data_IF_766922520349
#
_entry.id   IF_766922520349
#
_cell.length_a   1.000
_cell.length_b   1.000
_cell.length_c   1.000
_cell.angle_alpha   90.00
_cell.angle_beta   90.00
_cell.angle_gamma   90.00
#
_symmetry.space_group_name_H-M   'P 1'
#
loop_
_entity.id
_entity.type
_entity.pdbx_description
1 polymer ?
#
# COMPACT_ATOMS: atom_id res chain seq x y z
N UNK A 1 -7.20 8.58 -4.59
CA UNK A 1 -6.63 9.37 -4.20
C UNK A 1 -7.05 11.06 -3.68
N UNK A 2 -7.65 11.04 -5.17
CA UNK A 2 -8.29 13.04 -5.35
C UNK A 2 -9.38 12.49 -4.37
N UNK A 3 -10.72 11.45 -4.82
CA UNK A 3 -11.60 11.34 -3.56
C UNK A 3 -11.17 11.56 -2.61
N UNK A 4 -11.02 10.38 -1.79
CA UNK A 4 -10.40 10.35 -0.45
C UNK A 4 -9.94 12.00 0.55
N UNK A 5 -8.84 12.34 -0.14
CA UNK A 5 -8.51 13.68 0.25
C UNK A 5 -10.08 14.54 -0.03
N UNK A 6 -10.43 14.77 -1.64
CA UNK A 6 -11.57 15.59 -0.81
C UNK A 6 -12.74 15.75 0.08
N UNK A 7 -13.16 14.16 0.37
CA UNK A 7 -13.82 13.55 1.56
C UNK A 7 -12.88 14.34 2.82
N UNK A 8 -12.10 14.18 3.46
CA UNK A 8 -11.29 14.44 4.42
C UNK A 8 -10.69 15.59 4.75
N UNK A 9 -10.39 16.57 3.71
CA UNK A 9 -10.06 17.88 4.08
C UNK A 9 -10.76 18.75 3.22
N UNK A 10 -12.08 18.00 2.74
CA UNK A 10 -12.89 19.49 1.95
C UNK A 10 -12.17 20.11 1.44
N UNK A 11 -12.02 21.83 1.40
CA UNK A 11 -11.71 22.97 0.38
C UNK A 11 -10.12 22.73 0.43
N UNK A 12 -9.64 22.37 1.34
CA UNK A 12 -8.39 22.11 1.65
C UNK A 12 -7.38 21.22 0.42
N UNK A 13 -8.50 19.88 0.15
CA UNK A 13 -7.90 19.16 -0.89
C UNK A 13 -7.90 19.69 -2.04
N UNK A 14 -8.69 20.79 -2.91
CA UNK A 14 -7.66 21.37 -3.74
C UNK A 14 -6.25 22.26 -3.48
N UNK A 15 -5.78 23.08 -2.68
CA UNK A 15 -4.75 23.17 -2.46
C UNK A 15 -3.59 22.25 -2.52
N UNK A 16 -4.30 20.65 -1.93
CA UNK A 16 -3.03 19.98 -1.72
C UNK A 16 -2.98 19.25 -3.26
N UNK A 17 -4.06 19.42 -4.26
CA UNK A 17 -3.83 19.05 -5.10
C UNK A 17 -3.38 20.02 -6.50
N UNK A 18 -2.99 21.10 -5.96
CA UNK A 18 -2.54 22.41 -6.81
C UNK A 18 -0.98 22.40 -6.70
N UNK A 19 -0.20 21.30 -5.59
CA UNK A 19 0.96 21.32 -4.88
C UNK A 19 1.46 19.72 -5.02
N UNK A 20 0.37 18.77 -5.83
CA UNK A 20 1.10 17.32 -6.49
C UNK A 20 0.95 17.49 -7.62
N UNK A 21 1.96 16.01 -7.87
CA UNK A 21 2.22 15.61 -9.10
C UNK A 21 1.58 14.54 -9.23
N UNK A 22 0.85 13.90 -9.57
CA UNK A 22 0.13 12.76 -10.52
C UNK A 22 0.93 11.94 -11.65
N UNK A 23 2.10 11.59 -11.44
CA UNK A 23 2.36 11.25 -13.00
C UNK A 23 3.36 9.90 -12.85
N UNK A 24 3.62 8.96 -13.50
CA UNK A 24 4.13 7.97 -13.78
C UNK A 24 3.34 6.40 -13.15
N UNK A 25 4.10 5.80 -12.65
CA UNK A 25 4.12 4.52 -11.98
C UNK A 25 4.47 4.54 -10.41
N UNK A 26 4.15 4.22 -9.78
CA UNK A 26 4.58 3.84 -8.23
C UNK A 26 6.71 3.97 -8.05
N UNK A 27 6.98 3.26 -9.25
CA UNK A 27 7.99 2.96 -9.10
C UNK A 27 9.18 4.35 -9.43
N UNK A 28 8.32 5.37 -10.59
CA UNK A 28 8.99 6.35 -11.17
C UNK A 28 9.42 7.41 -9.89
N UNK A 29 8.01 7.40 -8.49
CA UNK A 29 8.10 8.36 -7.81
C UNK A 29 9.45 8.60 -6.81
N UNK A 30 10.16 6.92 -6.47
CA UNK A 30 10.80 6.93 -6.16
C UNK A 30 12.21 6.97 -6.93
N UNK A 31 12.64 7.01 -7.98
CA UNK A 31 13.42 7.76 -9.03
C UNK A 31 13.40 9.19 -9.09
N UNK A 32 12.67 9.43 -9.13
CA UNK A 32 12.27 11.17 -9.01
C UNK A 32 12.66 11.77 -7.84
N UNK A 33 12.41 10.86 -6.77
CA UNK A 33 12.95 11.30 -5.37
C UNK A 33 14.55 11.16 -5.32
N UNK A 34 14.72 10.10 -5.19
CA UNK A 34 16.47 9.96 -5.56
C UNK A 34 17.21 10.64 -6.17
N UNK A 35 16.89 11.07 -7.71
CA UNK A 35 17.31 11.97 -8.35
C UNK A 35 17.30 13.49 -8.39
N UNK A 36 16.46 13.65 -7.09
CA UNK A 36 16.23 14.88 -6.31
C UNK A 36 15.41 15.54 -7.24
N UNK A 37 14.48 15.24 -8.45
CA UNK A 37 13.37 15.79 -8.79
C UNK A 37 12.15 16.42 -7.79
N UNK A 38 12.23 15.78 -7.43
CA UNK A 38 11.04 15.79 -6.04
C UNK A 38 11.71 16.04 -4.74
N UNK A 39 11.38 16.53 -3.82
CA UNK A 39 12.02 16.17 -2.42
C UNK A 39 11.44 15.18 -1.35
N UNK A 40 10.11 15.09 -2.03
CA UNK A 40 9.06 14.10 -1.20
C UNK A 40 8.34 13.10 -2.02
N UNK A 41 7.92 12.07 -2.01
CA UNK A 41 7.39 10.91 -2.82
C UNK A 41 6.26 10.43 -1.79
N UNK A 42 4.76 10.47 -2.30
CA UNK A 42 3.81 8.96 -1.48
C UNK A 42 3.94 8.07 -1.97
N UNK A 43 4.27 6.62 -2.09
CA UNK A 43 4.00 5.40 -2.52
C UNK A 43 3.70 4.28 -1.75
N UNK A 44 2.97 3.03 -1.98
CA UNK A 44 2.41 1.90 -1.58
C UNK A 44 3.94 1.07 -1.23
N UNK A 45 3.96 0.55 0.28
CA UNK A 45 5.17 -0.47 0.92
C UNK A 45 5.95 -0.97 -0.43
N UNK A 46 5.29 -1.65 -1.16
CA UNK A 46 6.41 -3.01 -2.34
C UNK A 46 7.66 -2.09 -2.81
N UNK A 47 6.94 -0.65 -2.91
CA UNK A 47 7.84 0.52 -4.10
C UNK A 47 8.54 1.05 -3.16
N UNK A 48 8.47 0.97 -1.62
CA UNK A 48 9.34 1.95 -0.49
C UNK A 48 10.54 1.55 -0.49
N UNK A 49 10.54 -0.62 -0.60
CA UNK A 49 12.09 -0.84 -0.58
C UNK A 49 12.99 -0.41 -1.54
N UNK A 50 12.37 -0.41 -2.60
CA UNK A 50 13.37 -0.08 -4.22
C UNK A 50 14.52 1.30 -3.59
N UNK A 51 14.54 1.92 -2.71
CA UNK A 51 15.10 3.04 -2.31
C UNK A 51 15.71 2.45 -1.23
N UNK A 52 15.98 1.77 -0.51
CA UNK A 52 17.04 1.29 0.45
C UNK A 52 18.55 1.48 0.51
N UNK A 53 19.24 1.86 -0.97
CA UNK A 53 20.20 1.64 -1.10
C UNK A 53 20.49 3.11 -1.76
N UNK A 54 19.74 3.86 -1.52
CA UNK A 54 19.41 5.13 -2.13
C UNK A 54 19.77 6.40 -1.52
N UNK A 55 19.38 7.72 -2.00
CA UNK A 55 19.12 9.03 -1.41
C UNK A 55 17.97 8.79 -0.38
N UNK A 56 17.22 8.45 -0.13
CA UNK A 56 15.72 8.38 -0.42
C UNK A 56 16.22 7.80 1.53
N UNK A 57 15.19 8.43 2.50
CA UNK A 57 14.19 8.03 3.53
C UNK A 57 12.70 7.65 3.63
N UNK A 58 12.48 6.32 4.37
CA UNK A 58 10.92 5.71 4.37
C UNK A 58 10.67 6.32 5.57
N UNK A 59 9.58 7.27 5.62
CA UNK A 59 9.11 7.85 6.86
C UNK A 59 7.55 7.08 6.85
N UNK A 60 7.37 6.24 8.04
CA UNK A 60 6.06 6.03 8.46
C UNK A 60 5.70 7.15 9.57
N UNK A 61 4.12 7.60 8.77
CA UNK A 61 3.44 8.72 9.86
C UNK A 61 3.26 8.17 11.52
N UNK A 62 3.17 8.98 12.50
CA UNK A 62 2.89 8.60 13.65
C UNK A 62 1.22 8.36 14.17
N UNK A 63 0.71 9.07 12.64
CA UNK A 63 -0.87 9.02 12.78
C UNK A 63 -1.31 7.10 11.79
N UNK A 64 -0.57 6.91 11.63
CA UNK A 64 -0.69 5.23 10.78
C UNK A 64 0.08 5.59 9.23
N UNK A 65 0.39 4.21 8.80
CA UNK A 65 0.11 4.35 7.33
C UNK A 65 -1.10 4.12 6.52
N UNK A 66 -1.63 4.40 5.44
CA UNK A 66 -2.53 3.70 4.73
C UNK A 66 -3.03 2.79 4.75
N UNK A 67 -3.79 2.04 4.98
CA UNK A 67 -4.26 0.47 4.68
C UNK A 67 -4.54 0.41 3.59
N UNK A 68 -4.00 -0.36 2.19
CA UNK A 68 -4.53 -0.48 1.23
C UNK A 68 -4.72 -1.99 1.04
N UNK A 69 -5.89 -2.77 1.85
CA UNK A 69 -5.84 -4.26 1.63
C UNK A 69 -6.22 -4.79 0.44
N UNK A 70 -5.31 -5.79 -0.40
CA UNK A 70 -5.65 -6.31 -1.51
C UNK A 70 -6.27 -7.75 -0.81
N UNK A 71 -7.28 -7.83 -1.86
CA UNK A 71 -8.21 -9.41 -1.62
C UNK A 71 -8.03 -10.21 -2.75
N UNK A 72 -8.52 -11.58 -2.56
CA UNK A 72 -8.74 -12.59 -3.00
C UNK A 72 -9.97 -12.91 -4.17
N UNK A 73 -10.34 -12.38 -5.16
CA UNK A 73 -11.32 -12.47 -5.92
C UNK A 73 -11.46 -13.22 -6.75
N UNK A 74 -12.64 -14.79 -6.75
CA UNK A 74 -12.95 -15.73 -6.87
C UNK A 74 -14.15 -15.92 -8.03
N UNK A 75 -14.03 -16.07 -9.35
CA UNK A 75 -15.78 -16.84 -10.26
C UNK A 75 -16.45 -17.60 -9.65
N UNK A 76 -17.34 -17.12 -9.56
CA UNK A 76 -18.67 -18.44 -9.50
C UNK A 76 -17.94 -20.22 -10.08
N UNK A 77 -17.83 -20.82 -9.37
CA UNK A 77 -17.30 -22.01 -10.88
C UNK A 77 -16.20 -21.81 -11.09
N UNK A 78 -15.38 -20.97 -10.19
CA UNK A 78 -13.86 -21.69 -10.90
C UNK A 78 -13.30 -22.92 -10.81
N UNK A 79 -12.25 -22.95 -11.78
CA UNK A 79 -12.29 -24.39 -11.56
C UNK A 79 -11.21 -24.84 -10.81
N UNK A 80 -10.78 -26.33 -10.40
CA UNK A 80 -10.26 -26.55 -9.14
C UNK A 80 -8.71 -25.87 -9.34
N UNK A 81 -8.07 -25.66 -10.53
CA UNK A 81 -6.75 -25.59 -11.10
C UNK A 81 -6.31 -24.19 -10.11
N UNK A 82 -7.65 -22.92 -10.60
CA UNK A 82 -7.72 -21.37 -10.48
C UNK A 82 -7.72 -21.69 -8.81
N UNK A 83 -8.27 -22.46 -7.46
CA UNK A 83 -8.91 -22.68 -6.47
C UNK A 83 -7.12 -23.25 -6.13
N UNK A 84 -6.84 -24.28 -6.41
CA UNK A 84 -5.46 -24.44 -5.96
C UNK A 84 -4.55 -23.47 -5.98
N UNK A 85 -4.36 -22.24 -7.31
CA UNK A 85 -3.53 -21.13 -6.95
C UNK A 85 -3.78 -20.25 -5.87
N UNK A 86 -5.29 -20.30 -5.72
CA UNK A 86 -5.54 -19.09 -4.88
C UNK A 86 -5.32 -19.43 -3.18
N UNK A 87 -5.11 -21.33 -3.09
CA UNK A 87 -4.89 -21.77 -1.81
C UNK A 87 -3.40 -21.27 -1.67
N UNK A 88 -2.77 -21.65 -2.60
CA UNK A 88 -1.10 -21.85 -2.27
C UNK A 88 -0.68 -20.36 -2.06
N UNK A 89 -1.79 -19.48 -3.17
CA UNK A 89 -1.04 -18.05 -2.38
C UNK A 89 -1.45 -17.47 -0.83
N UNK A 90 -2.28 -18.20 -0.28
CA UNK A 90 -2.72 -18.23 1.31
C UNK A 90 -1.85 -19.02 2.19
N UNK A 91 -1.12 -19.94 1.06
CA UNK A 91 0.06 -20.89 2.11
C UNK A 91 1.14 -20.02 2.55
N UNK A 92 1.65 -20.80 4.10
CA UNK A 92 2.68 -20.27 4.63
C UNK A 92 3.59 -20.13 4.22
N UNK A 93 4.31 -20.60 3.01
CA UNK A 93 5.70 -20.82 2.36
C UNK A 93 5.39 -19.55 1.36
N UNK A 94 3.71 -19.34 0.52
CA UNK A 94 4.06 -18.25 -0.45
C UNK A 94 4.03 -16.55 0.47
N UNK A 95 3.25 -16.75 1.96
CA UNK A 95 3.32 -15.56 2.61
C UNK A 95 4.52 -15.63 3.53
N UNK A 96 5.71 -16.12 3.58
CA UNK A 96 6.88 -15.81 3.72
C UNK A 96 7.37 -15.60 3.05
N UNK A 97 7.42 -15.87 1.70
CA UNK A 97 7.95 -14.79 0.51
C UNK A 97 7.54 -13.67 0.37
N UNK A 98 6.13 -13.57 0.42
CA UNK A 98 5.82 -12.31 0.43
C UNK A 98 6.26 -11.28 1.61
N UNK A 99 6.05 -11.73 2.71
CA UNK A 99 7.41 -11.50 3.90
C UNK A 99 8.54 -10.79 3.43
N UNK A 100 9.09 -11.45 3.23
CA UNK A 100 10.71 -11.36 2.91
C UNK A 100 11.36 -10.44 1.97
N UNK A 101 10.28 -10.33 0.99
CA UNK A 101 10.48 -9.55 -0.31
C UNK A 101 9.80 -8.21 -0.02
N UNK A 102 9.27 -8.30 1.64
CA UNK A 102 8.92 -7.09 1.63
C UNK A 102 7.85 -6.40 1.13
N UNK A 103 6.84 -6.98 -0.01
CA UNK A 103 6.35 -6.57 -0.75
C UNK A 103 5.05 -7.01 -0.55
N UNK A 104 4.21 -6.97 0.72
CA UNK A 104 3.48 -6.90 1.42
C UNK A 104 3.11 -7.12 2.98
N UNK A 105 1.92 -6.83 3.32
CA UNK A 105 2.13 -7.50 4.96
C UNK A 105 1.36 -8.62 4.44
N UNK A 106 1.51 -10.07 5.37
CA UNK A 106 1.52 -11.25 4.97
C UNK A 106 -0.12 -11.29 5.84
N UNK A 107 -0.91 -12.17 4.97
CA UNK A 107 -2.16 -11.88 6.22
C UNK A 107 -2.63 -13.51 6.92
N UNK A 108 -1.14 -13.92 6.78
CA UNK A 108 -0.83 -15.07 7.66
C UNK A 108 -0.01 -15.20 9.13
N UNK A 109 -0.66 -15.36 10.27
CA UNK A 109 -0.62 -15.15 11.46
C UNK A 109 0.66 -15.32 12.44
N UNK A 110 0.99 -16.71 11.54
CA UNK A 110 2.18 -17.61 12.28
C UNK A 110 3.60 -16.82 10.99
N UNK A 111 3.55 -15.80 10.02
CA UNK A 111 4.81 -15.43 9.49
C UNK A 111 5.02 -14.52 10.02
N UNK A 112 5.96 -13.91 9.89
CA UNK A 112 6.84 -12.90 10.73
C UNK A 112 6.21 -11.64 9.47
N UNK A 113 6.66 -10.40 10.66
CA UNK A 113 6.15 -9.07 9.56
C UNK A 113 7.26 -8.71 8.76
N UNK A 114 6.93 -7.90 7.49
CA UNK A 114 8.44 -7.39 7.10
C UNK A 114 8.81 -6.41 8.35
N UNK A 115 10.05 -5.60 8.44
CA UNK A 115 10.98 -5.48 9.20
C UNK A 115 10.27 -3.93 9.69
N UNK A 116 9.93 -3.26 8.24
CA UNK A 116 9.36 -2.14 8.56
C UNK A 116 8.11 -1.93 9.20
N UNK A 117 7.71 -2.50 8.92
CA UNK A 117 6.15 -3.26 9.60
C UNK A 117 5.92 -3.07 11.05
N UNK A 118 6.93 -4.27 11.84
CA UNK A 118 7.14 -4.58 12.91
C UNK A 118 7.59 -3.29 13.47
N UNK A 119 9.18 -2.90 13.17
CA UNK A 119 9.05 -1.66 13.53
C UNK A 119 8.19 -0.41 14.18
N UNK A 120 7.29 -0.14 13.11
CA UNK A 120 6.10 0.73 13.14
C UNK A 120 5.38 0.46 14.13
N UNK A 121 5.07 -0.94 14.42
CA UNK A 121 4.30 -1.71 15.53
C UNK A 121 2.96 -2.11 14.43
N UNK A 122 2.79 -2.22 13.53
CA UNK A 122 1.90 -2.59 12.32
C UNK A 122 1.06 -1.10 12.64
N UNK A 123 1.75 0.15 12.94
CA UNK A 123 0.43 1.02 12.82
C UNK A 123 -0.09 1.63 11.14
N UNK A 124 -1.35 1.28 11.35
CA UNK A 124 -2.30 1.31 10.19
C UNK A 124 -3.36 2.30 10.17
N UNK A 125 -3.14 2.90 9.36
CA UNK A 125 -4.74 3.74 8.81
C UNK A 125 -5.36 3.24 8.16
N UNK A 126 -6.83 2.75 9.13
CA UNK A 126 -7.95 1.91 8.69
C UNK A 126 -9.12 2.26 9.34
N UNK A 127 -10.59 3.07 8.42
CA UNK A 127 -11.42 2.80 9.18
C UNK A 127 -12.16 1.62 9.11
N UNK A 128 -11.96 0.48 8.70
CA UNK A 128 -13.10 -0.25 8.42
C UNK A 128 -13.84 0.07 6.74
N UNK A 129 -14.19 -1.32 6.18
CA UNK A 129 -15.07 -1.65 5.07
C UNK A 129 -15.79 -0.13 4.73
N UNK A 130 -16.48 0.25 5.83
CA UNK A 130 -17.77 0.87 5.25
C UNK A 130 -17.68 2.23 5.07
N UNK A 131 -16.12 3.11 5.47
CA UNK A 131 -15.79 4.12 5.21
C UNK A 131 -15.02 3.90 4.05
N UNK A 132 -14.50 2.80 3.57
CA UNK A 132 -13.49 2.87 2.42
C UNK A 132 -14.59 3.09 0.95
N UNK A 133 -15.77 1.92 1.11
CA UNK A 133 -16.75 2.14 0.62
C UNK A 133 -17.67 3.33 0.39
N UNK A 134 -18.21 3.75 1.46
CA UNK A 134 -18.59 5.15 1.44
C UNK A 134 -17.84 6.01 0.21
N UNK A 135 -16.88 5.90 0.65
CA UNK A 135 -15.83 6.69 -0.34
C UNK A 135 -15.54 6.57 -1.93
N UNK A 136 -15.55 5.18 -2.14
CA UNK A 136 -15.81 5.06 -3.10
C UNK A 136 -17.00 5.10 -3.97
N UNK A 137 -18.16 5.09 -3.73
CA UNK A 137 -19.51 5.09 -3.83
C UNK A 137 -20.64 6.70 -3.85
N UNK A 138 -19.08 7.37 -3.62
CA UNK A 138 -19.62 8.87 -4.00
C UNK A 138 -18.87 9.16 -4.77
N UNK A 139 -18.07 8.41 -6.10
CA UNK A 139 -17.60 8.87 -7.37
C UNK A 139 -18.42 8.32 -8.17
#
# INVERSE_FOLDING_TARGET
>A
MKFYIGSLLGDKAEKLFESIVLDGLPIDVNKKVNEGIFDIGIVSLPFSRASRDQNVTLCWPEEGAFALPQVLIQKNGASEEALRVSNYLLSEDAQKFISDVGVMIPVNPVVPLPREVEENNMSLYWKGWDWFISGINTV
#
